data_IF_956111545687
#
_entry.id   IF_956111545687
#
_cell.length_a   1.000
_cell.length_b   1.000
_cell.length_c   1.000
_cell.angle_alpha   90.00
_cell.angle_beta   90.00
_cell.angle_gamma   90.00
#
_symmetry.space_group_name_H-M   'P 1'
#
loop_
_entity.id
_entity.type
_entity.pdbx_description
1 polymer ?
#
# COMPACT_ATOMS: atom_id res chain seq x y z
N UNK A 1 7.51 -10.98 27.27
CA UNK A 1 9.04 -11.24 26.49
C UNK A 1 8.19 -11.23 25.26
N UNK A 2 8.60 -9.64 24.50
CA UNK A 2 7.95 -9.37 23.21
C UNK A 2 9.34 -9.28 22.63
N UNK A 3 10.34 -10.06 21.85
CA UNK A 3 11.36 -9.70 21.54
C UNK A 3 10.80 -9.57 19.62
N UNK A 4 11.82 -8.36 18.98
CA UNK A 4 12.04 -8.23 17.99
C UNK A 4 11.02 -8.16 16.90
N UNK A 5 9.92 -7.07 17.24
CA UNK A 5 8.90 -6.49 15.83
C UNK A 5 9.37 -5.15 15.80
N UNK A 6 10.72 -4.73 15.75
CA UNK A 6 11.23 -3.43 16.35
C UNK A 6 11.23 -2.53 14.88
N UNK A 7 11.93 -3.29 14.12
CA UNK A 7 11.98 -2.60 12.53
C UNK A 7 10.90 -2.73 11.11
N UNK A 8 10.10 -3.87 11.74
CA UNK A 8 8.41 -3.84 11.03
C UNK A 8 7.47 -2.90 11.17
N UNK A 9 7.34 -2.94 12.74
CA UNK A 9 6.03 -1.33 13.20
C UNK A 9 6.57 -0.08 13.29
N UNK A 10 7.39 0.15 12.78
CA UNK A 10 8.14 1.73 12.48
C UNK A 10 7.94 1.98 11.12
N UNK A 11 8.16 0.95 10.29
CA UNK A 11 7.94 0.92 9.01
C UNK A 11 6.32 0.99 8.63
N UNK A 12 5.38 0.53 9.10
CA UNK A 12 3.74 0.85 9.10
C UNK A 12 3.37 1.93 9.29
N UNK A 13 4.00 2.51 10.68
CA UNK A 13 3.31 3.68 11.47
C UNK A 13 3.47 4.55 10.81
N UNK A 14 5.31 4.83 10.11
CA UNK A 14 5.49 5.59 9.18
C UNK A 14 4.29 5.91 8.04
N UNK A 15 4.23 4.92 7.02
CA UNK A 15 3.15 4.93 6.01
C UNK A 15 1.93 5.26 6.37
N UNK A 16 1.08 4.70 7.27
CA UNK A 16 0.33 5.15 7.60
C UNK A 16 -0.35 6.92 8.18
N UNK A 17 1.17 7.21 8.67
CA UNK A 17 1.12 8.71 8.80
C UNK A 17 0.93 9.37 7.52
N UNK A 18 1.91 8.50 6.45
CA UNK A 18 2.08 9.22 5.38
C UNK A 18 0.62 9.60 4.37
N UNK A 19 -0.13 8.07 4.68
CA UNK A 19 -1.32 7.68 4.34
C UNK A 19 -2.07 9.01 4.74
N UNK A 20 -1.89 9.32 5.93
CA UNK A 20 -3.09 10.29 6.68
C UNK A 20 -2.59 11.62 6.24
N UNK A 21 -1.25 11.86 6.00
CA UNK A 21 -1.10 13.39 5.48
C UNK A 21 -1.77 13.48 4.18
N UNK A 22 -1.30 12.69 3.04
CA UNK A 22 -2.16 12.64 1.46
C UNK A 22 -3.59 12.61 1.42
N UNK A 23 -4.49 12.04 3.06
CA UNK A 23 -5.80 12.11 2.32
C UNK A 23 -5.85 13.73 3.60
N UNK A 24 -5.05 14.25 4.30
CA UNK A 24 -5.38 15.94 4.70
C UNK A 24 -4.84 16.92 3.81
N UNK A 25 -4.01 16.63 3.11
CA UNK A 25 -3.81 17.87 2.11
C UNK A 25 -4.82 18.22 1.01
N UNK A 26 -4.86 19.18 0.83
CA UNK A 26 -6.16 19.54 -0.04
C UNK A 26 -5.22 20.21 -1.21
N UNK A 27 -4.38 20.39 -1.54
CA UNK A 27 -3.27 20.87 -2.37
C UNK A 27 -3.39 19.74 -3.54
N UNK A 28 -3.09 18.61 -3.43
CA UNK A 28 -2.70 17.25 -4.74
C UNK A 28 -4.24 17.50 -5.31
N UNK A 29 -4.88 17.79 -5.77
CA UNK A 29 -5.73 17.47 -6.66
C UNK A 29 -5.44 15.94 -7.83
N UNK A 30 -4.85 14.97 -6.67
CA UNK A 30 -5.09 13.65 -7.72
C UNK A 30 -5.89 12.91 -7.99
N UNK A 31 -6.17 12.56 -9.57
CA UNK A 31 -7.27 11.36 -9.69
C UNK A 31 -7.26 10.28 -8.75
N UNK A 32 -8.16 10.46 -8.05
CA UNK A 32 -8.54 8.84 -7.51
C UNK A 32 -8.45 7.28 -8.28
N UNK A 33 -8.59 7.58 -9.11
CA UNK A 33 -8.23 6.34 -10.27
C UNK A 33 -7.05 6.13 -10.55
N UNK A 34 -6.13 7.14 -10.77
CA UNK A 34 -5.03 7.34 -10.98
C UNK A 34 -4.23 6.44 -9.58
N UNK A 35 -4.09 7.37 -8.41
CA UNK A 35 -3.56 6.73 -7.35
C UNK A 35 -4.06 5.11 -6.85
N UNK A 36 -5.09 4.57 -7.20
CA UNK A 36 -5.41 3.42 -7.03
C UNK A 36 -4.63 2.31 -7.86
N UNK A 37 -4.63 3.09 -9.52
CA UNK A 37 -3.47 2.30 -10.49
C UNK A 37 -2.02 2.12 -10.09
N UNK A 38 -1.75 3.41 -9.32
CA UNK A 38 -0.19 3.24 -9.10
C UNK A 38 0.00 2.66 -7.46
N UNK A 39 -1.11 2.36 -6.38
CA UNK A 39 -0.75 1.61 -5.74
C UNK A 39 -0.81 0.31 -5.71
N UNK A 40 -1.94 -0.45 -6.86
CA UNK A 40 -2.01 -1.61 -7.37
C UNK A 40 -0.65 -2.00 -8.01
N UNK A 41 0.03 -1.41 -8.83
CA UNK A 41 1.35 -1.56 -9.57
C UNK A 41 2.19 -1.55 -8.19
N UNK A 42 2.55 -0.83 -7.09
CA UNK A 42 3.35 -1.08 -6.34
C UNK A 42 3.29 -2.40 -5.71
N UNK A 43 1.72 -2.70 -5.16
CA UNK A 43 1.29 -3.34 -4.38
C UNK A 43 1.94 -5.04 -4.62
N UNK A 44 1.94 -5.08 -6.11
CA UNK A 44 2.17 -6.38 -7.33
C UNK A 44 3.64 -6.89 -7.00
N UNK A 45 4.52 -5.78 -6.96
CA UNK A 45 5.85 -5.29 -6.67
C UNK A 45 6.09 -6.17 -5.19
N UNK A 46 5.26 -5.91 -4.22
CA UNK A 46 5.55 -6.11 -2.78
C UNK A 46 5.78 -7.34 -2.47
N UNK A 47 6.65 -7.19 -1.04
CA UNK A 47 6.62 -8.68 -1.02
C UNK A 47 5.42 -9.39 -0.52
N UNK A 48 4.47 -8.94 0.10
CA UNK A 48 3.29 -9.80 0.91
C UNK A 48 2.14 -9.63 -0.20
N UNK A 49 1.24 -10.88 -0.63
CA UNK A 49 0.53 -10.49 -1.50
C UNK A 49 -0.79 -9.86 -0.82
N UNK A 50 -1.28 -8.91 -2.28
CA UNK A 50 -2.37 -7.99 -1.63
C UNK A 50 -3.51 -8.72 -0.78
N UNK A 51 -3.92 -10.23 -0.89
CA UNK A 51 -4.93 -11.02 -0.52
C UNK A 51 -4.56 -11.12 1.13
N UNK A 52 -3.23 -11.32 1.12
CA UNK A 52 -2.48 -11.66 2.04
C UNK A 52 -2.78 -9.87 3.57
N UNK A 53 -3.20 -8.58 2.46
CA UNK A 53 -3.06 -7.58 3.15
C UNK A 53 -4.34 -7.39 4.86
N UNK A 54 -3.94 -7.66 5.81
CA UNK A 54 -4.79 -7.38 6.90
C UNK A 54 -4.47 -5.84 7.27
N UNK A 55 -5.98 -5.18 6.86
CA UNK A 55 -6.01 -3.59 7.81
C UNK A 55 -6.13 -3.85 9.55
N UNK A 56 -6.85 -4.99 10.34
CA UNK A 56 -6.27 -5.25 10.70
C UNK A 56 -5.30 -4.64 11.87
N UNK A 57 -3.96 -4.91 11.15
CA UNK A 57 -2.59 -4.94 11.67
C UNK A 57 -2.13 -2.75 11.87
N UNK A 58 -2.83 -2.13 11.33
CA UNK A 58 -3.31 -0.96 11.71
C UNK A 58 -3.81 -0.64 13.06
N UNK A 59 -4.74 -1.13 13.62
CA UNK A 59 -5.71 -1.50 14.94
C UNK A 59 -4.74 -1.74 15.88
N UNK A 60 -4.02 -2.03 15.81
CA UNK A 60 -2.83 -2.77 17.08
C UNK A 60 -2.18 -1.61 17.28
N UNK A 61 -1.41 -0.32 16.53
CA UNK A 61 -0.76 0.61 17.09
C UNK A 61 -1.29 1.54 18.26
N UNK A 62 -0.23 1.68 19.11
CA UNK A 62 -0.89 2.34 20.24
C UNK A 62 -0.31 3.87 20.28
N UNK A 63 -1.58 4.62 21.14
CA UNK A 63 -1.23 5.92 21.15
C UNK A 63 0.38 6.13 21.67
N UNK A 64 1.03 5.54 22.17
CA UNK A 64 2.26 5.43 22.79
C UNK A 64 3.28 5.61 21.66
N UNK A 65 3.26 4.49 20.39
CA UNK A 65 4.12 4.41 19.61
C UNK A 65 4.04 5.77 18.66
N UNK A 66 2.88 5.98 18.52
CA UNK A 66 2.56 7.24 17.74
C UNK A 66 2.91 8.55 17.95
N UNK A 67 3.11 8.75 19.55
CA UNK A 67 4.26 9.63 20.19
C UNK A 67 5.57 9.73 20.40
N UNK A 68 5.69 8.46 20.17
CA UNK A 68 7.23 8.56 20.00
C UNK A 68 7.99 8.68 19.04
N UNK A 69 7.38 8.26 18.52
CA UNK A 69 7.99 7.94 16.50
C UNK A 69 7.71 8.83 15.65
N UNK A 70 6.06 9.30 15.41
CA UNK A 70 5.55 10.15 14.84
C UNK A 70 5.85 11.99 15.57
N UNK A 71 5.37 11.99 16.51
CA UNK A 71 5.33 13.32 17.03
C UNK A 71 6.45 14.27 17.31
N UNK A 72 8.07 13.19 17.53
CA UNK A 72 9.20 14.09 17.09
C UNK A 72 9.49 14.59 15.71
N UNK A 73 8.94 14.06 14.93
CA UNK A 73 8.99 14.71 13.56
C UNK A 73 8.30 16.07 13.04
N UNK A 74 6.87 16.31 14.12
CA UNK A 74 5.80 17.13 13.42
C UNK A 74 5.85 18.06 14.88
N UNK A 75 5.61 19.85 14.11
CA UNK A 75 5.02 20.86 14.78
C UNK A 75 3.96 20.60 15.82
N UNK A 76 4.19 20.86 17.07
CA UNK A 76 2.78 20.69 18.43
C UNK A 76 1.43 20.48 17.57
N UNK A 77 1.45 22.05 16.82
CA UNK A 77 -0.16 21.50 15.72
C UNK A 77 -0.05 20.88 14.89
N UNK A 78 0.42 19.93 14.32
CA UNK A 78 0.23 19.30 13.44
C UNK A 78 0.20 17.63 13.99
N UNK A 79 0.19 17.48 15.24
CA UNK A 79 0.36 16.24 15.69
C UNK A 79 -0.90 15.70 15.73
N UNK A 80 -1.34 14.29 15.42
CA UNK A 80 -2.88 13.93 15.29
C UNK A 80 -3.00 13.19 16.78
N UNK A 81 -4.18 13.14 16.92
CA UNK A 81 -4.86 11.75 17.77
C UNK A 81 -4.74 10.81 17.33
N UNK A 82 -4.90 9.44 17.64
CA UNK A 82 -4.70 8.54 16.90
C UNK A 82 -6.04 8.24 16.38
N UNK A 83 -7.04 8.33 17.10
CA UNK A 83 -8.49 8.18 16.55
C UNK A 83 -8.80 8.79 15.43
N UNK A 84 -8.30 10.10 14.92
CA UNK A 84 -8.53 10.63 14.13
C UNK A 84 -7.78 10.05 12.61
N UNK A 85 -6.07 10.20 13.05
CA UNK A 85 -5.55 9.07 12.13
C UNK A 85 -5.90 7.74 11.32
N UNK A 86 -6.75 6.99 12.30
CA UNK A 86 -7.32 5.88 11.84
C UNK A 86 -8.34 5.87 11.12
N UNK A 87 -9.32 6.96 11.75
CA UNK A 87 -10.34 7.44 10.94
C UNK A 87 -10.38 7.46 9.09
N UNK A 88 -9.18 8.48 9.14
CA UNK A 88 -9.12 9.40 7.72
C UNK A 88 -8.20 7.81 6.86
N UNK A 89 -7.28 7.38 7.79
CA UNK A 89 -6.58 6.45 6.62
C UNK A 89 -6.97 5.23 6.50
N UNK A 90 -7.93 4.87 7.28
CA UNK A 90 -8.74 3.18 7.19
C UNK A 90 -9.78 3.53 5.82
N UNK A 91 -10.41 4.97 5.62
CA UNK A 91 -10.99 5.06 4.66
C UNK A 91 -10.37 4.96 3.54
N UNK A 92 -9.06 5.93 3.16
CA UNK A 92 -8.64 5.52 1.93
C UNK A 92 -7.89 4.17 1.60
N UNK A 93 -7.80 3.18 2.86
CA UNK A 93 -7.35 2.09 2.47
C UNK A 93 -8.35 1.17 1.70
N UNK A 94 -9.76 1.08 2.28
CA UNK A 94 -10.19 0.54 2.13
C UNK A 94 -10.72 0.91 0.71
N UNK A 95 -10.78 1.79 0.07
CA UNK A 95 -10.92 2.55 -1.47
C UNK A 95 -9.87 1.93 -2.35
N UNK A 96 -9.01 1.95 -1.32
CA UNK A 96 -7.76 1.34 -2.52
C UNK A 96 -7.61 -0.43 -2.43
N UNK A 97 -7.98 -0.95 -1.36
CA UNK A 97 -8.20 -2.39 -1.25
C UNK A 97 -9.71 -2.89 -2.53
N UNK A 98 -10.44 -2.63 -2.29
CA UNK A 98 -11.55 -2.83 -2.72
C UNK A 98 -11.92 -3.00 -4.03
N UNK A 99 -11.44 -4.39 -4.68
CA UNK A 99 -10.77 -4.74 -5.91
C UNK A 99 -12.25 -4.73 -6.73
N UNK A 100 -11.79 -4.47 -7.95
CA UNK A 100 -12.46 -4.77 -8.63
C UNK A 100 -12.23 -6.03 -10.04
N UNK A 101 -13.18 -6.29 -10.34
CA UNK A 101 -12.75 -8.09 -10.91
C UNK A 101 -11.71 -8.24 -11.89
N UNK A 102 -11.51 -7.16 -12.40
CA UNK A 102 -10.44 -6.85 -13.65
C UNK A 102 -9.13 -6.62 -12.35
N UNK A 103 -9.01 -5.87 -11.37
CA UNK A 103 -7.71 -5.76 -10.39
C UNK A 103 -7.65 -7.14 -9.60
N UNK A 104 -8.80 -8.11 -9.32
CA UNK A 104 -8.79 -9.41 -8.72
C UNK A 104 -7.49 -9.99 -9.86
N UNK A 105 -8.33 -10.30 -11.06
CA UNK A 105 -8.09 -11.43 -11.67
C UNK A 105 -6.20 -10.24 -12.40
N UNK A 106 -6.14 -9.02 -12.26
CA UNK A 106 -4.25 -8.95 -12.69
C UNK A 106 -3.66 -9.61 -11.50
N UNK A 107 -4.05 -9.52 -10.17
CA UNK A 107 -2.96 -10.19 -8.89
C UNK A 107 -3.08 -11.62 -9.32
N UNK A 108 -3.80 -12.23 -9.65
CA UNK A 108 -4.46 -14.13 -9.84
C UNK A 108 -3.16 -14.07 -11.09
N UNK A 109 -3.62 -13.28 -12.43
CA UNK A 109 -1.97 -13.70 -13.32
C UNK A 109 -0.54 -12.95 -13.22
N UNK A 110 -0.68 -12.71 -12.32
CA UNK A 110 0.27 -11.79 -11.59
C UNK A 110 0.91 -12.75 -11.04
N UNK A 111 0.86 -13.60 -9.86
CA UNK A 111 0.98 -14.16 -9.06
C UNK A 111 1.44 -15.95 -9.48
N UNK A 112 0.93 -16.04 -11.03
CA UNK A 112 0.54 -17.45 -11.20
C UNK A 112 1.79 -16.83 -12.58
N UNK A 113 2.28 -15.81 -12.83
CA UNK A 113 3.87 -15.33 -13.34
C UNK A 113 3.78 -15.20 -14.68
N UNK A 114 2.47 -15.01 -15.11
CA UNK A 114 1.87 -14.33 -16.78
C UNK A 114 1.52 -12.99 -16.50
N UNK A 115 1.55 -11.71 -15.35
CA UNK A 115 0.67 -10.81 -15.56
C UNK A 115 0.64 -9.55 -16.32
N UNK A 116 -1.12 -9.53 -16.72
CA UNK A 116 -1.33 -8.87 -17.88
C UNK A 116 -1.54 -7.32 -17.32
N UNK A 117 -0.70 -6.73 -17.59
CA UNK A 117 -0.81 -5.21 -16.93
C UNK A 117 -2.05 -4.33 -17.70
N UNK A 118 -2.68 -4.94 -18.74
CA UNK A 118 -3.87 -4.07 -19.66
C UNK A 118 -4.87 -4.67 -18.72
N UNK A 119 -5.32 -5.12 -17.71
CA UNK A 119 -5.91 -5.05 -16.54
C UNK A 119 -6.07 -4.00 -15.97
N UNK A 120 -4.97 -3.02 -15.65
CA UNK A 120 -4.82 -2.16 -14.54
C UNK A 120 -4.87 -0.60 -15.49
N UNK A 121 -3.86 -0.88 -16.46
CA UNK A 121 -3.57 0.16 -17.37
C UNK A 121 -4.41 0.12 -19.15
N UNK A 122 -5.00 1.10 -19.03
CA UNK A 122 -5.67 1.24 -20.40
C UNK A 122 -4.49 2.13 -21.70
N UNK A 123 -3.65 2.64 -20.91
CA UNK A 123 -2.79 3.11 -21.85
C UNK A 123 -1.49 2.21 -22.36
N UNK A 124 -1.25 2.07 -23.77
CA UNK A 124 -0.35 0.51 -24.09
C UNK A 124 0.80 1.01 -23.87
N UNK A 125 1.30 2.03 -23.56
CA UNK A 125 2.51 2.82 -23.20
C UNK A 125 3.16 2.43 -21.69
N UNK A 126 2.42 2.67 -20.87
CA UNK A 126 2.68 2.60 -19.80
C UNK A 126 2.72 0.80 -19.96
N UNK A 127 1.41 0.20 -20.43
CA UNK A 127 1.09 -1.44 -20.16
C UNK A 127 2.82 -1.83 -20.63
N UNK A 128 3.16 -1.32 -21.08
CA UNK A 128 4.76 -1.97 -21.76
C UNK A 128 5.82 -1.74 -20.77
N UNK A 129 5.48 -0.13 -20.34
CA UNK A 129 6.88 0.58 -19.23
C UNK A 129 6.53 -1.07 -18.26
N UNK A 130 5.58 -0.93 -17.53
CA UNK A 130 5.13 -1.46 -16.12
C UNK A 130 5.46 -3.19 -16.85
N UNK A 131 5.48 -3.51 -17.49
CA UNK A 131 6.13 -5.20 -18.02
C UNK A 131 7.05 -5.02 -18.16
N UNK A 132 8.30 -3.86 -18.54
CA UNK A 132 9.77 -4.12 -19.10
C UNK A 132 10.08 -3.88 -17.68
N UNK A 133 9.12 -2.93 -17.01
CA UNK A 133 9.90 -2.38 -15.52
C UNK A 133 11.30 -3.34 -14.58
N UNK A 134 12.77 -2.99 -14.51
CA UNK A 134 13.47 -3.70 -13.87
C UNK A 134 12.99 -4.71 -12.31
N UNK A 135 11.98 -3.89 -11.74
CA UNK A 135 11.47 -4.56 -10.53
C UNK A 135 10.33 -5.59 -10.79
N UNK A 136 9.55 -5.50 -11.86
CA UNK A 136 8.65 -6.20 -12.39
C UNK A 136 9.31 -7.42 -12.56
N UNK A 137 10.28 -7.53 -13.78
CA UNK A 137 10.99 -8.75 -14.24
C UNK A 137 11.87 -9.55 -13.18
N UNK A 138 12.14 -8.59 -12.37
CA UNK A 138 13.02 -9.55 -11.22
C UNK A 138 11.79 -9.94 -10.27
N UNK A 139 10.89 -9.14 -9.81
CA UNK A 139 9.57 -9.90 -9.11
C UNK A 139 9.12 -11.35 -9.50
N UNK A 140 8.88 -11.15 -10.80
CA UNK A 140 8.31 -11.99 -11.93
C UNK A 140 9.17 -13.82 -11.41
N UNK A 141 10.15 -13.48 -11.77
CA UNK A 141 11.96 -14.08 -11.97
C UNK A 141 11.37 -15.27 -10.05
N UNK A 142 11.42 -14.05 -9.31
CA UNK A 142 11.36 -14.74 -8.09
C UNK A 142 9.86 -14.87 -7.24
N UNK A 143 9.35 -14.87 -7.85
CA UNK A 143 7.57 -15.77 -7.17
C UNK A 143 8.11 -16.68 -6.77
N UNK A 144 7.86 -16.83 -5.82
CA UNK A 144 7.85 -18.61 -4.95
C UNK A 144 6.38 -18.97 -5.52
N UNK A 145 6.44 -19.70 -6.70
CA UNK A 145 5.10 -20.47 -7.57
C UNK A 145 4.56 -20.83 -6.35
N UNK A 146 3.71 -20.32 -5.92
CA UNK A 146 2.13 -21.06 -4.93
C UNK A 146 1.72 -21.93 -5.89
N UNK A 147 2.17 -23.45 -5.78
CA UNK A 147 1.60 -24.54 -6.09
C UNK A 147 0.12 -24.36 -5.72
N UNK A 148 -0.55 -24.27 -6.39
CA UNK A 148 -2.17 -24.00 -6.69
C UNK A 148 -2.58 -25.52 -5.99
#
# INVERSE_FOLDING_TARGET
>A
MLPNAWPFLTALLREIFDVYLLNNDKSPQYDAGTLKKLFLFYASISRTSIFDFKVKAIQELTEKEIKNQIWPLLSKEKRPAKTEMFKKTQSLLQKLLDLTSNEKKFFEEYYQGVPDFSLLFDNAGLVRICQEYPITIWKQAHLTRRKV
#
